data_IF_343373846802
#
_entry.id   IF_343373846802
#
_cell.length_a   1.000
_cell.length_b   1.000
_cell.length_c   1.000
_cell.angle_alpha   90.00
_cell.angle_beta   90.00
_cell.angle_gamma   90.00
#
_symmetry.space_group_name_H-M   'P 1'
#
loop_
_entity.id
_entity.type
_entity.pdbx_description
1 polymer ?
#
# COMPACT_ATOMS: atom_id res chain seq x y z
N UNK A 1 3.70 -17.55 9.79
CA UNK A 1 2.94 -17.62 8.58
C UNK A 1 3.35 -18.86 7.33
N UNK A 2 2.25 -19.56 6.98
CA UNK A 2 2.28 -20.35 6.16
C UNK A 2 2.84 -19.16 4.49
N UNK A 3 4.02 -19.74 3.91
CA UNK A 3 4.85 -18.65 3.24
C UNK A 3 4.12 -19.01 1.74
N UNK A 4 3.88 -20.28 1.64
CA UNK A 4 3.58 -20.73 0.01
C UNK A 4 1.45 -20.28 0.09
N UNK A 5 1.26 -20.46 1.43
CA UNK A 5 -0.31 -19.78 1.21
C UNK A 5 -0.46 -18.38 0.48
N UNK A 6 0.62 -17.76 1.16
CA UNK A 6 1.07 -16.36 0.73
C UNK A 6 1.19 -15.96 -0.78
N UNK A 7 2.33 -16.72 -1.36
CA UNK A 7 2.49 -16.70 -2.51
C UNK A 7 1.63 -17.47 -3.27
N UNK A 8 0.76 -18.25 -3.05
CA UNK A 8 -0.18 -18.71 -3.89
C UNK A 8 -1.08 -17.18 -3.78
N UNK A 9 -1.83 -17.24 -2.61
CA UNK A 9 -3.20 -15.73 -2.45
C UNK A 9 -2.47 -14.43 -3.41
N UNK A 10 -0.61 -14.58 -3.88
CA UNK A 10 -0.56 -12.91 -4.99
C UNK A 10 -0.41 -13.96 -6.12
N UNK A 11 -0.06 -15.19 -6.36
CA UNK A 11 -0.54 -16.02 -8.00
C UNK A 11 1.63 -15.95 -8.33
N UNK A 12 1.87 -15.90 -7.30
CA UNK A 12 3.56 -16.01 -7.32
C UNK A 12 4.13 -17.85 -6.92
N UNK A 13 5.47 -18.28 -7.69
CA UNK A 13 5.59 -19.57 -7.28
C UNK A 13 7.01 -19.22 -6.68
N UNK A 14 8.12 -18.59 -7.48
CA UNK A 14 9.61 -19.20 -7.11
C UNK A 14 9.70 -17.36 -6.91
N UNK A 15 10.62 -17.68 -6.16
CA UNK A 15 11.46 -16.39 -5.42
C UNK A 15 12.71 -16.33 -5.03
N UNK A 16 13.79 -15.65 -5.52
CA UNK A 16 14.89 -15.55 -5.52
C UNK A 16 15.02 -14.04 -4.64
N UNK A 17 16.40 -13.74 -3.94
CA UNK A 17 16.64 -12.94 -3.14
C UNK A 17 17.26 -11.60 -4.29
N UNK A 18 16.46 -11.45 -5.16
CA UNK A 18 17.11 -10.11 -5.95
C UNK A 18 16.03 -9.13 -6.40
N UNK A 19 16.21 -8.07 -7.33
CA UNK A 19 15.29 -6.85 -7.63
C UNK A 19 14.08 -7.48 -8.56
N UNK A 20 14.37 -8.73 -9.20
CA UNK A 20 12.92 -9.08 -9.52
C UNK A 20 12.00 -10.01 -9.23
N UNK A 21 12.23 -10.34 -8.39
CA UNK A 21 11.50 -11.19 -7.18
C UNK A 21 10.70 -10.00 -6.43
N UNK A 22 11.49 -8.92 -5.80
CA UNK A 22 10.87 -8.03 -5.52
C UNK A 22 9.79 -7.54 -6.01
N UNK A 23 10.17 -6.92 -7.29
CA UNK A 23 9.30 -6.52 -8.14
C UNK A 23 8.05 -6.78 -8.62
N UNK A 24 8.16 -8.46 -8.88
CA UNK A 24 7.21 -9.10 -8.76
C UNK A 24 6.40 -9.53 -7.69
N UNK A 25 7.08 -9.52 -6.32
CA UNK A 25 5.99 -9.85 -5.38
C UNK A 25 5.35 -8.43 -4.79
N UNK A 26 5.76 -7.07 -5.11
CA UNK A 26 4.56 -5.99 -4.77
C UNK A 26 3.82 -6.06 -5.81
N UNK A 27 4.31 -5.82 -7.27
CA UNK A 27 3.35 -5.88 -8.28
C UNK A 27 2.00 -7.03 -7.80
N UNK A 28 2.49 -8.01 -7.70
CA UNK A 28 1.49 -9.14 -7.48
C UNK A 28 0.65 -9.29 -6.83
N UNK A 29 0.92 -8.69 -5.14
CA UNK A 29 0.06 -8.34 -4.20
C UNK A 29 -0.49 -7.20 -4.63
N UNK A 30 -0.43 -6.15 -4.94
CA UNK A 30 -1.30 -4.94 -5.39
C UNK A 30 -2.12 -5.32 -6.48
N UNK A 31 -2.23 -6.62 -7.11
CA UNK A 31 -2.88 -7.01 -8.17
C UNK A 31 -4.24 -8.41 -7.46
N UNK A 32 -3.99 -8.66 -6.32
CA UNK A 32 -4.44 -9.86 -5.72
C UNK A 32 -5.27 -9.31 -4.59
N UNK A 33 -4.00 -8.38 -3.70
CA UNK A 33 -4.95 -8.06 -2.39
C UNK A 33 -5.31 -6.85 -2.50
N UNK A 34 -6.85 -6.17 -2.22
CA UNK A 34 -7.52 -5.03 -2.33
C UNK A 34 -6.61 -3.96 -0.98
N UNK A 35 -6.64 -2.67 -1.01
CA UNK A 35 -6.70 -2.00 -0.18
C UNK A 35 -8.02 -1.72 0.07
N UNK A 36 -8.44 -2.13 1.80
CA UNK A 36 -9.80 -1.46 1.83
C UNK A 36 -9.76 -1.26 3.27
N UNK A 37 -10.89 -0.17 3.85
CA UNK A 37 -11.37 0.11 5.23
C UNK A 37 -12.27 -0.45 5.90
N UNK A 38 -12.81 -1.69 5.32
CA UNK A 38 -14.70 -1.71 5.53
C UNK A 38 -14.32 -2.02 7.24
N UNK A 39 -13.15 -2.61 8.06
CA UNK A 39 -13.03 -3.60 9.60
C UNK A 39 -13.77 -1.84 10.12
N UNK A 40 -12.32 -0.88 9.45
CA UNK A 40 -12.71 0.64 10.48
C UNK A 40 -14.00 1.36 10.34
N UNK A 41 -14.16 1.11 8.64
CA UNK A 41 -15.57 1.87 8.79
C UNK A 41 -16.38 1.27 9.49
N UNK A 42 -16.74 -0.20 9.13
CA UNK A 42 -17.67 -0.87 10.67
C UNK A 42 -17.95 -1.34 11.86
N UNK A 43 -16.61 0.00 12.38
CA UNK A 43 -15.63 -0.15 13.90
C UNK A 43 -15.85 -1.25 14.58
N UNK A 44 -14.79 -1.97 13.29
CA UNK A 44 -13.90 -2.97 13.87
C UNK A 44 -12.85 -3.46 14.08
N UNK A 45 -12.63 -3.23 15.38
CA UNK A 45 -10.92 -3.21 15.34
C UNK A 45 -10.03 -4.04 14.89
N UNK A 46 -8.89 -3.61 14.12
CA UNK A 46 -7.73 -4.09 13.40
C UNK A 46 -6.69 -4.24 15.18
N UNK A 47 -6.72 -5.62 15.49
CA UNK A 47 -5.49 -5.88 16.03
C UNK A 47 -4.14 -5.43 15.39
N UNK A 48 -3.54 -5.29 15.97
CA UNK A 48 -2.12 -5.15 15.11
C UNK A 48 -0.76 -6.40 15.77
N UNK A 49 -1.78 -7.58 15.39
CA UNK A 49 -1.03 -8.86 15.28
C UNK A 49 -1.46 -9.71 13.95
N UNK A 50 0.37 -9.85 13.53
CA UNK A 50 0.55 -10.41 12.26
C UNK A 50 -0.18 -11.50 12.12
N UNK A 51 -0.43 -12.43 12.93
CA UNK A 51 -0.85 -13.90 12.33
C UNK A 51 -2.71 -13.81 12.29
N UNK A 52 -3.15 -12.30 13.01
CA UNK A 52 -4.41 -12.25 12.83
C UNK A 52 -4.59 -11.41 11.85
N UNK A 53 -3.64 -10.80 10.89
CA UNK A 53 -3.64 -10.12 9.70
C UNK A 53 -3.71 -11.06 8.85
N UNK A 54 -2.76 -12.08 8.88
CA UNK A 54 -2.77 -13.33 7.68
C UNK A 54 -3.58 -13.93 7.63
N UNK A 55 -4.62 -14.70 8.77
CA UNK A 55 -5.84 -15.11 8.55
C UNK A 55 -6.93 -14.51 8.25
N UNK A 56 -6.65 -12.99 7.83
CA UNK A 56 -7.54 -12.07 7.37
C UNK A 56 -7.34 -11.99 6.19
N UNK A 57 -6.18 -11.79 5.87
CA UNK A 57 -5.81 -11.19 4.50
C UNK A 57 -5.61 -12.38 3.49
N UNK A 58 -4.97 -13.18 4.02
CA UNK A 58 -4.25 -14.46 2.96
C UNK A 58 -5.08 -15.59 3.49
N UNK A 59 -5.89 -16.62 4.41
CA UNK A 59 -6.86 -17.34 4.63
C UNK A 59 -8.49 -16.71 4.22
N UNK A 60 -8.51 -15.47 5.22
CA UNK A 60 -10.33 -15.25 4.48
C UNK A 60 -9.90 -14.51 3.18
N UNK A 61 -8.77 -14.45 2.61
CA UNK A 61 -9.38 -13.57 1.19
C UNK A 61 -9.27 -12.21 1.13
N UNK A 62 -9.29 -10.95 2.33
CA UNK A 62 -9.51 -9.64 2.67
C UNK A 62 -8.40 -9.22 2.14
N UNK A 63 -8.96 -7.99 2.01
CA UNK A 63 -7.62 -6.73 2.07
C UNK A 63 -7.85 -6.03 3.71
N UNK A 64 -7.22 -4.88 3.58
CA UNK A 64 -6.34 -4.15 4.60
C UNK A 64 -5.85 -2.39 4.44
N UNK A 65 -5.80 -2.33 5.35
CA UNK A 65 -4.74 -0.95 5.49
C UNK A 65 -3.54 -1.24 5.64
N UNK A 66 -2.75 0.25 5.38
CA UNK A 66 -1.29 0.28 5.10
C UNK A 66 -0.63 -0.45 6.49
N UNK A 67 -1.35 -0.20 7.35
CA UNK A 67 -0.28 -0.99 8.52
C UNK A 67 -1.18 -2.69 9.13
N UNK A 68 -1.76 -3.06 7.97
CA UNK A 68 -1.89 -4.31 8.30
C UNK A 68 -0.97 -5.01 6.89
N UNK A 69 -1.15 -4.50 5.42
CA UNK A 69 -0.49 -5.17 4.28
C UNK A 69 0.73 -4.76 4.58
N UNK A 70 1.29 -3.55 5.21
CA UNK A 70 2.89 -3.88 4.97
C UNK A 70 3.38 -4.86 6.07
N UNK A 71 2.92 -4.16 7.13
CA UNK A 71 3.72 -5.62 7.88
C UNK A 71 3.52 -6.36 7.66
N UNK A 72 2.52 -7.28 7.09
CA UNK A 72 2.38 -8.79 6.49
C UNK A 72 3.38 -8.79 5.69
N UNK A 73 3.12 -7.88 4.33
CA UNK A 73 4.28 -7.61 3.81
C UNK A 73 5.76 -7.97 3.96
N UNK A 74 5.81 -6.96 4.82
CA UNK A 74 7.95 -6.82 5.42
C UNK A 74 7.74 -8.59 6.01
N UNK A 75 7.00 -9.01 6.65
CA UNK A 75 7.01 -10.39 7.51
C UNK A 75 7.36 -11.45 6.17
N UNK A 76 7.14 -11.15 5.17
CA UNK A 76 6.65 -11.91 4.17
C UNK A 76 8.17 -12.06 3.33
N UNK A 77 8.67 -10.70 3.60
CA UNK A 77 9.86 -10.33 2.64
C UNK A 77 11.10 -11.25 3.80
N UNK A 78 11.23 -10.66 4.65
CA UNK A 78 11.73 -11.19 6.25
C UNK A 78 12.02 -12.88 5.65
N UNK A 79 10.94 -13.93 5.38
CA UNK A 79 10.67 -15.29 5.54
C UNK A 79 11.27 -15.49 4.09
N UNK A 80 11.34 -14.95 3.63
CA UNK A 80 11.83 -14.68 1.77
C UNK A 80 13.64 -15.02 2.18
N UNK A 81 13.88 -14.20 2.81
CA UNK A 81 15.57 -13.56 3.21
C UNK A 81 15.81 -12.50 2.51
N UNK A 82 14.98 -11.69 2.45
CA UNK A 82 15.43 -10.29 2.56
C UNK A 82 15.55 -9.33 3.60
N UNK A 83 16.74 -8.39 3.33
CA UNK A 83 16.89 -7.61 4.42
C UNK A 83 15.78 -6.60 4.01
N UNK A 84 15.15 -6.48 5.50
CA UNK A 84 14.09 -5.53 5.16
C UNK A 84 13.70 -4.61 6.46
N UNK A 85 13.07 -3.62 6.96
CA UNK A 85 12.73 -2.81 8.08
C UNK A 85 11.51 -2.43 7.75
N UNK A 86 10.55 -1.83 8.79
CA UNK A 86 9.37 -1.60 8.67
C UNK A 86 9.81 0.08 9.02
N UNK A 87 9.27 1.26 7.98
CA UNK A 87 9.48 2.35 8.73
C UNK A 87 8.35 3.41 8.26
N UNK A 88 7.92 4.84 8.95
CA UNK A 88 6.89 5.67 9.17
C UNK A 88 6.73 6.86 7.80
N UNK A 89 5.62 7.07 7.53
CA UNK A 89 5.65 8.40 6.63
C UNK A 89 4.64 8.78 6.86
N UNK A 90 4.37 10.62 6.08
CA UNK A 90 3.26 11.22 6.16
C UNK A 90 2.70 11.17 5.05
N UNK A 91 1.52 10.92 4.57
CA UNK A 91 0.90 11.41 3.66
C UNK A 91 0.65 12.84 3.31
N UNK A 92 1.12 13.67 2.11
CA UNK A 92 0.77 14.82 1.39
C UNK A 92 -0.67 15.30 0.99
N UNK A 93 -1.28 16.10 1.73
CA UNK A 93 -2.67 16.17 1.04
C UNK A 93 -2.43 16.49 -0.45
N UNK A 94 -1.74 18.13 -0.09
CA UNK A 94 -1.61 18.75 -1.43
C UNK A 94 0.57 19.70 -1.35
N UNK A 95 0.32 20.78 -2.09
CA UNK A 95 2.04 20.93 -1.72
C UNK A 95 1.90 21.56 -0.51
N UNK A 96 1.03 22.22 0.39
CA UNK A 96 1.58 23.02 1.38
C UNK A 96 1.05 22.07 2.73
N UNK A 97 -0.05 21.03 2.94
CA UNK A 97 -0.78 20.43 3.50
C UNK A 97 -0.38 19.34 3.91
N UNK A 98 -0.28 18.32 5.18
CA UNK A 98 0.36 17.08 5.63
C UNK A 98 -1.38 16.50 6.19
N UNK A 99 -1.10 15.23 6.03
CA UNK A 99 -1.83 14.50 6.88
C UNK A 99 -1.52 14.52 8.53
N UNK A 100 -2.08 13.91 9.21
CA UNK A 100 -1.57 13.15 10.29
C UNK A 100 -0.09 12.76 10.37
N UNK A 101 0.88 13.46 11.16
CA UNK A 101 2.51 12.71 11.05
C UNK A 101 2.32 11.47 11.37
N UNK A 102 3.45 10.44 10.61
CA UNK A 102 3.98 9.09 10.93
C UNK A 102 2.57 8.25 10.13
N UNK A 103 1.33 8.54 9.71
CA UNK A 103 0.30 7.44 9.99
C UNK A 103 0.37 6.41 8.67
N UNK A 104 1.50 6.79 7.91
CA UNK A 104 1.48 5.74 7.27
C UNK A 104 2.73 4.86 7.22
N UNK A 105 2.41 3.57 7.03
CA UNK A 105 3.28 2.43 7.45
C UNK A 105 3.78 1.64 6.49
N UNK A 106 5.50 1.97 6.32
CA UNK A 106 5.71 1.34 4.55
C UNK A 106 7.21 0.55 5.10
N UNK A 107 8.14 -0.06 4.02
CA UNK A 107 9.23 -0.46 3.90
C UNK A 107 9.96 -0.35 2.95
N UNK A 108 11.44 -0.32 3.90
CA UNK A 108 12.81 -0.05 3.07
C UNK A 108 13.16 -2.09 2.90
N UNK A 109 14.06 -2.28 1.77
CA UNK A 109 14.62 -3.27 1.47
C UNK A 109 15.80 -3.15 0.88
N UNK A 110 17.01 -3.71 1.41
CA UNK A 110 18.15 -3.66 1.34
C UNK A 110 18.45 -4.90 -0.08
N UNK A 111 19.06 -4.43 -0.99
CA UNK A 111 19.39 -5.36 -2.12
C UNK A 111 20.77 -5.11 -3.15
N UNK A 112 21.86 -5.52 -2.94
CA UNK A 112 23.36 -5.13 -3.60
C UNK A 112 23.82 -3.64 -3.12
N UNK A 113 23.70 -3.10 -2.06
CA UNK A 113 23.81 -2.12 -1.83
C UNK A 113 22.95 -1.18 -1.94
N UNK A 114 21.70 -1.54 -2.50
CA UNK A 114 20.99 -0.56 -3.16
C UNK A 114 19.33 -0.58 -2.18
N UNK A 115 19.17 0.64 -1.18
CA UNK A 115 17.69 0.20 -0.70
C UNK A 115 16.38 0.84 -1.10
N UNK A 116 15.90 0.14 -1.18
CA UNK A 116 14.42 0.68 -1.78
C UNK A 116 12.98 0.92 -1.22
N UNK A 117 12.48 2.18 -1.53
CA UNK A 117 10.85 1.58 -0.80
C UNK A 117 10.04 0.69 -1.55
N UNK A 118 9.42 -0.13 -0.55
CA UNK A 118 8.54 -0.81 -0.97
C UNK A 118 6.96 -1.11 -0.28
N UNK A 119 6.32 -0.77 -0.82
CA UNK A 119 4.67 -0.35 -0.19
C UNK A 119 3.70 -1.01 -1.37
N UNK A 120 3.16 -1.86 -0.23
CA UNK A 120 1.99 -2.64 -1.00
C UNK A 120 0.34 -1.96 -0.38
N UNK A 121 0.48 -1.01 0.35
CA UNK A 121 -0.45 -0.77 1.32
C UNK A 121 -0.78 0.58 1.40
N UNK A 122 -0.34 2.05 0.32
CA UNK A 122 -0.53 3.01 0.26
C UNK A 122 -1.98 3.24 -0.77
N UNK A 123 -2.50 2.16 -1.55
CA UNK A 123 -3.63 2.09 -2.22
C UNK A 123 -3.23 2.41 -3.69
N UNK A 124 -3.01 3.65 -3.77
CA UNK A 124 -2.86 3.64 -5.43
C UNK A 124 -1.36 4.53 -5.33
N UNK A 125 -0.31 3.48 -5.16
CA UNK A 125 1.25 3.72 -4.96
C UNK A 125 1.95 3.16 -6.43
N UNK A 126 2.88 3.42 -6.45
CA UNK A 126 4.30 2.79 -7.44
C UNK A 126 4.07 0.84 -7.20
N UNK A 127 3.78 0.36 -8.56
CA UNK A 127 3.20 -1.22 -8.60
C UNK A 127 5.04 -1.67 -8.48
N UNK A 128 6.19 -1.09 -8.29
CA UNK A 128 7.57 -1.24 -8.47
C UNK A 128 8.28 -0.91 -7.11
N UNK A 129 9.74 -1.50 -6.34
CA UNK A 129 9.90 -0.62 -5.42
C UNK A 129 10.71 0.32 -6.33
N UNK A 130 10.97 1.66 -5.40
CA UNK A 130 11.67 2.55 -6.09
C UNK A 130 12.97 3.01 -4.76
N UNK A 131 14.00 2.79 -5.74
CA UNK A 131 15.52 2.71 -5.40
C UNK A 131 15.41 4.30 -4.83
N UNK A 132 16.17 4.54 -3.58
CA UNK A 132 16.67 5.55 -2.87
C UNK A 132 17.59 6.83 -3.18
N UNK A 133 18.54 6.24 -4.54
CA UNK A 133 19.24 6.48 -5.25
C UNK A 133 18.76 7.90 -5.99
N UNK A 134 17.21 8.11 -6.17
CA UNK A 134 16.38 9.01 -6.64
C UNK A 134 16.65 8.66 -8.23
N UNK A 135 17.19 7.94 -9.02
CA UNK A 135 16.39 7.52 -10.28
C UNK A 135 15.23 7.58 -10.46
N UNK A 136 14.52 7.59 -11.58
CA UNK A 136 13.13 7.90 -12.19
C UNK A 136 12.47 6.21 -12.07
N UNK A 137 11.77 5.58 -11.97
CA UNK A 137 11.29 4.75 -12.13
C UNK A 137 9.90 4.97 -12.50
N UNK A 138 9.72 3.87 -13.81
CA UNK A 138 8.63 3.59 -14.47
C UNK A 138 7.72 2.60 -14.05
N UNK A 139 6.65 2.55 -13.79
CA UNK A 139 6.15 1.20 -12.84
C UNK A 139 4.67 0.74 -14.19
N UNK A 140 4.78 1.54 -15.31
CA UNK A 140 3.96 1.01 -16.84
C UNK A 140 2.67 1.95 -16.78
N UNK A 141 2.46 2.96 -15.43
CA UNK A 141 1.41 4.27 -15.71
C UNK A 141 1.98 5.59 -14.90
N UNK A 142 3.07 5.05 -14.47
CA UNK A 142 3.44 6.81 -13.52
C UNK A 142 4.74 6.33 -13.51
N UNK A 143 5.43 7.53 -13.21
CA UNK A 143 6.75 7.64 -12.60
C UNK A 143 6.66 8.35 -11.30
N UNK A 144 7.84 7.43 -10.79
CA UNK A 144 8.20 7.93 -9.56
C UNK A 144 9.76 8.10 -9.72
N UNK A 145 9.32 9.19 -8.20
CA UNK A 145 11.61 8.78 -8.02
C UNK A 145 11.48 9.19 -6.14
N UNK A 146 12.93 8.87 -5.58
CA UNK A 146 12.65 9.58 -4.32
C UNK A 146 13.54 10.82 -4.52
N UNK A 147 13.28 11.59 -3.39
CA UNK A 147 14.10 13.37 -3.29
C UNK A 147 14.62 13.07 -1.99
N UNK A 148 15.95 12.97 -1.59
CA UNK A 148 16.42 13.24 -0.04
C UNK A 148 15.96 14.66 0.15
N UNK A 149 15.67 15.10 1.19
CA UNK A 149 15.26 16.50 2.19
C UNK A 149 16.56 16.55 3.21
N UNK A 150 16.77 15.11 4.05
CA UNK A 150 18.07 15.44 5.11
C UNK A 150 18.42 14.18 4.80
N UNK A 151 19.58 14.09 6.02
CA UNK A 151 20.35 12.68 5.89
C UNK A 151 19.43 11.43 6.01
N UNK A 152 18.13 11.35 6.59
CA UNK A 152 17.26 10.25 6.65
C UNK A 152 16.39 10.23 6.73
N UNK A 153 15.60 11.49 5.88
CA UNK A 153 14.06 12.26 5.20
C UNK A 153 14.10 12.32 4.00
N UNK A 154 13.10 11.34 3.60
CA UNK A 154 12.99 11.04 2.17
C UNK A 154 11.39 11.37 1.44
N UNK A 155 11.29 12.07 0.60
CA UNK A 155 9.65 12.20 -0.22
C UNK A 155 9.80 11.64 -1.64
N UNK A 156 8.59 10.69 -1.52
CA UNK A 156 8.14 9.79 -2.52
C UNK A 156 7.54 10.87 -3.75
N UNK A 157 7.98 11.38 -4.81
CA UNK A 157 7.35 11.59 -6.05
C UNK A 157 6.54 10.94 -6.79
N UNK A 158 5.78 11.48 -7.68
CA UNK A 158 5.15 11.12 -8.73
C UNK A 158 4.65 11.94 -9.76
N UNK A 159 5.45 11.73 -10.56
CA UNK A 159 4.98 12.72 -12.20
C UNK A 159 3.36 13.18 -12.38
N UNK A 160 2.82 14.39 -12.37
CA UNK A 160 1.79 14.84 -12.96
C UNK A 160 2.39 15.21 -14.44
N UNK A 161 3.02 15.60 -14.77
CA UNK A 161 3.88 15.89 -16.56
C UNK A 161 5.32 15.61 -16.30
N UNK A 162 5.82 16.02 -17.65
CA UNK A 162 7.04 15.52 -17.52
C UNK A 162 8.09 16.62 -16.84
N UNK A 163 7.59 17.43 -16.57
CA UNK A 163 8.42 18.55 -15.34
C UNK A 163 7.98 18.69 -13.95
N UNK A 164 6.68 18.17 -14.13
CA UNK A 164 6.11 18.39 -12.65
C UNK A 164 5.93 17.42 -11.88
N UNK A 165 6.34 17.09 -10.46
CA UNK A 165 6.01 16.34 -9.73
C UNK A 165 5.31 16.17 -8.18
N UNK A 166 4.76 15.60 -8.35
CA UNK A 166 3.73 15.32 -6.76
C UNK A 166 4.29 14.59 -5.55
N UNK A 167 4.78 15.16 -4.39
CA UNK A 167 5.38 14.71 -3.39
C UNK A 167 3.82 14.09 -2.77
N UNK A 168 4.19 12.27 -2.76
CA UNK A 168 2.78 11.50 -2.00
C UNK A 168 3.26 11.34 -0.97
N UNK A 169 4.44 10.89 -0.24
CA UNK A 169 4.84 10.70 1.40
C UNK A 169 5.80 11.56 1.89
N UNK A 170 5.46 11.64 2.72
CA UNK A 170 7.43 12.43 3.18
C UNK A 170 7.76 11.06 4.32
N UNK A 171 8.98 10.19 4.30
CA UNK A 171 9.44 9.24 5.38
C UNK A 171 10.47 9.19 5.83
N UNK A 172 11.00 8.88 6.80
CA UNK A 172 11.81 8.71 7.96
C UNK A 172 12.87 7.09 7.29
N UNK A 173 13.85 7.22 7.66
CA UNK A 173 14.75 5.78 7.63
C UNK A 173 14.89 5.39 8.37
N UNK A 174 13.99 5.73 9.89
CA UNK A 174 13.89 5.00 11.16
C UNK A 174 13.33 3.84 11.26
N UNK A 175 13.62 2.93 11.38
CA UNK A 175 13.14 1.49 11.84
C UNK A 175 12.20 2.01 12.47
N UNK A 176 10.79 1.09 12.32
CA UNK A 176 9.69 1.28 13.39
C UNK A 176 8.99 -0.33 13.42
N UNK A 177 8.90 -0.56 14.76
CA UNK A 177 8.61 -1.92 15.06
C UNK A 177 6.49 -1.49 14.90
N UNK A 178 5.93 -2.88 14.77
CA UNK A 178 4.66 -2.59 14.74
C UNK A 178 4.03 -2.10 16.29
N UNK A 179 4.33 -2.81 16.89
CA UNK A 179 4.03 -1.98 18.65
C UNK A 179 4.37 -0.78 18.37
N UNK A 180 4.78 0.12 18.07
CA UNK A 180 5.46 1.44 18.09
C UNK A 180 4.34 2.35 17.33
N UNK A 181 3.62 1.25 16.43
CA UNK A 181 2.53 1.74 15.57
C UNK A 181 1.23 1.87 16.02
N UNK A 182 0.77 1.28 17.40
CA UNK A 182 -0.28 1.33 17.84
C UNK A 182 -1.06 2.53 18.33
N UNK A 183 -0.40 3.46 19.26
CA UNK A 183 -1.61 4.58 19.10
C UNK A 183 -1.59 5.29 17.68
N UNK A 184 -0.62 5.14 16.62
CA UNK A 184 -1.18 5.87 15.59
C UNK A 184 -2.26 5.32 14.79
N UNK A 185 -2.35 3.70 14.75
CA UNK A 185 -3.06 2.82 14.11
C UNK A 185 -4.84 3.13 15.06
N UNK A 186 -4.61 3.58 16.30
CA UNK A 186 -5.81 4.04 16.91
C UNK A 186 -6.72 5.38 16.23
N UNK A 187 -5.47 6.35 16.15
CA UNK A 187 -6.11 7.76 15.12
C UNK A 187 -7.10 7.49 13.84
N UNK A 188 -5.87 6.09 12.70
CA UNK A 188 -6.06 6.01 11.65
C UNK A 188 -7.92 5.69 11.89
N UNK A 189 -7.59 4.46 12.75
CA UNK A 189 -8.95 3.18 13.10
C UNK A 189 -10.34 4.20 13.77
N UNK A 190 -10.43 5.23 14.10
CA UNK A 190 -11.70 5.70 15.20
C UNK A 190 -11.30 7.27 15.13
N UNK A 191 -10.31 8.19 14.55
CA UNK A 191 -10.15 9.32 15.02
C UNK A 191 -11.58 10.66 13.56
N UNK A 192 -12.76 10.72 14.31
CA UNK A 192 -13.38 11.82 12.83
C UNK A 192 -12.90 12.39 11.94
N UNK A 193 -11.77 12.59 11.80
CA UNK A 193 -10.68 13.28 10.97
C UNK A 193 -9.83 12.15 10.34
N UNK A 194 -9.96 10.87 10.69
CA UNK A 194 -9.22 9.98 9.72
C UNK A 194 -10.14 9.82 8.13
N UNK A 195 -9.08 9.81 7.17
CA UNK A 195 -10.23 9.98 5.84
C UNK A 195 -11.00 8.60 5.65
N UNK A 196 -10.10 7.86 6.70
CA UNK A 196 -10.68 6.05 7.06
C UNK A 196 -12.09 5.81 8.03
N UNK A 197 -12.61 6.55 8.06
CA UNK A 197 -13.51 6.18 9.41
C UNK A 197 -15.03 6.46 8.80
N UNK A 198 -15.25 7.47 8.19
CA UNK A 198 -16.48 8.13 7.07
C UNK A 198 -16.82 7.47 5.97
N UNK A 199 -15.91 7.15 4.70
CA UNK A 199 -16.36 6.87 3.34
C UNK A 199 -15.90 4.95 3.95
N UNK A 200 -16.40 4.61 3.13
CA UNK A 200 -15.62 3.15 2.71
C UNK A 200 -14.89 3.15 1.52
N UNK A 201 -13.56 2.75 1.41
CA UNK A 201 -12.71 2.60 0.23
C UNK A 201 -12.37 1.29 -0.11
N UNK A 202 -12.43 0.40 -1.30
CA UNK A 202 -12.03 -0.58 -1.62
C UNK A 202 -11.37 -0.33 -3.38
N UNK A 203 -9.83 -0.90 -2.85
CA UNK A 203 -9.63 -0.12 -4.53
C UNK A 203 -8.35 -1.73 -4.35
N UNK A 204 -8.08 -1.91 -5.94
CA UNK A 204 -6.95 -2.58 -6.42
C UNK A 204 -6.04 -2.74 -7.80
N UNK A 205 -5.22 -2.70 -8.20
CA UNK A 205 -4.50 -2.43 -9.17
C UNK A 205 -4.96 -3.44 -10.39
N UNK A 206 -5.14 -3.40 -11.57
CA UNK A 206 -5.19 -3.82 -12.30
C UNK A 206 -3.82 -3.95 -13.53
N UNK A 207 -3.79 -4.86 -14.18
CA UNK A 207 -3.00 -4.86 -15.26
C UNK A 207 -2.77 -3.61 -16.67
N UNK A 208 -3.81 -3.03 -16.32
CA UNK A 208 -4.35 -1.25 -17.31
C UNK A 208 -4.67 -0.29 -16.68
N UNK A 209 -4.81 -0.88 -14.98
CA UNK A 209 -5.41 0.30 -14.24
C UNK A 209 -5.92 0.40 -12.63
N UNK A 210 -6.55 0.03 -12.82
CA UNK A 210 -7.57 0.46 -11.29
C UNK A 210 -9.13 0.26 -11.23
N UNK A 211 -9.26 -0.38 -10.41
CA UNK A 211 -10.79 -0.10 -9.71
C UNK A 211 -11.05 -0.05 -8.15
N UNK A 212 -11.69 1.17 -8.18
CA UNK A 212 -12.17 1.41 -6.74
C UNK A 212 -13.44 1.72 -6.46
N UNK A 213 -14.11 0.78 -5.33
CA UNK A 213 -15.05 1.02 -5.00
C UNK A 213 -15.02 1.80 -3.52
N UNK A 214 -16.52 2.82 -3.79
CA UNK A 214 -16.46 4.06 -2.83
C UNK A 214 -17.84 3.27 -2.50
N UNK A 215 -18.48 4.86 -1.33
CA UNK A 215 -20.20 4.40 -0.72
C UNK A 215 -21.16 4.18 -1.85
N UNK A 216 -20.96 4.96 -2.96
CA UNK A 216 -21.24 5.72 -3.87
C UNK A 216 -20.99 6.36 -4.97
N UNK A 217 -20.00 5.29 -5.59
CA UNK A 217 -19.41 5.11 -6.93
C UNK A 217 -18.23 3.67 -6.92
N UNK A 218 -18.67 3.58 -8.05
CA UNK A 218 -17.64 2.42 -8.68
C UNK A 218 -16.54 3.57 -9.71
N UNK A 219 -15.17 3.31 -9.71
CA UNK A 219 -14.39 3.84 -10.75
C UNK A 219 -13.63 3.08 -11.31
N UNK A 220 -13.51 2.83 -12.78
CA UNK A 220 -12.59 1.72 -13.17
C UNK A 220 -12.12 2.77 -14.07
N UNK A 221 -10.26 2.45 -14.19
CA UNK A 221 -9.61 3.56 -14.61
C UNK A 221 -9.00 1.92 -15.75
N UNK A 222 -8.90 2.54 -17.23
CA UNK A 222 -8.22 1.00 -17.78
C UNK A 222 -7.25 2.36 -18.75
N UNK A 223 -6.39 1.70 -19.52
CA UNK A 223 -5.47 2.82 -20.38
C UNK A 223 -5.77 4.44 -20.76
N UNK A 224 -5.39 4.68 -18.83
CA UNK A 224 -5.32 6.18 -18.90
C UNK A 224 -7.42 6.68 -19.16
N UNK A 225 -8.20 5.67 -19.56
CA UNK A 225 -9.39 6.49 -19.85
C UNK A 225 -10.11 5.70 -17.92
N UNK A 226 -10.90 7.02 -17.37
CA UNK A 226 -11.83 6.94 -16.39
C UNK A 226 -13.01 6.79 -16.99
N UNK A 227 -14.05 5.05 -16.33
CA UNK A 227 -15.42 6.00 -16.19
C UNK A 227 -15.82 5.71 -14.59
N UNK A 228 -16.76 6.43 -14.44
CA UNK A 228 -17.68 6.31 -13.20
C UNK A 228 -18.96 6.06 -13.03
N UNK A 229 -19.00 5.33 -12.25
CA UNK A 229 -20.71 4.57 -11.95
C UNK A 229 -20.98 4.89 -10.92
N UNK A 230 -22.48 5.35 -10.71
CA UNK A 230 -23.08 5.65 -9.13
C UNK A 230 -23.51 4.58 -8.75
N UNK A 231 -23.31 4.11 -7.69
CA UNK A 231 -23.32 2.30 -6.51
C UNK A 231 -24.53 2.97 -5.55
N UNK A 232 -25.65 1.86 -5.48
CA UNK A 232 -26.48 2.01 -4.21
C UNK A 232 -25.99 0.91 -3.42
N UNK A 233 -26.97 0.96 -2.39
CA UNK A 233 -26.20 -0.14 -1.36
C UNK A 233 -27.16 -1.74 -1.90
N UNK A 234 -27.85 -1.57 -2.69
CA UNK A 234 -28.43 -3.30 -3.10
C UNK A 234 -26.95 -3.55 -4.24
N UNK A 235 -26.49 -2.61 -5.14
CA UNK A 235 -25.72 -3.44 -5.91
C UNK A 235 -24.04 -3.64 -5.02
N UNK A 236 -23.71 -2.54 -4.50
CA UNK A 236 -22.56 -2.88 -3.56
C UNK A 236 -21.75 -4.01 -3.33
N UNK A 237 -22.44 -4.81 -2.04
CA UNK A 237 -22.20 -6.22 -2.28
C UNK A 237 -21.89 -7.23 -2.88
N UNK A 238 -22.47 -6.60 -4.39
CA UNK A 238 -22.01 -7.25 -5.35
C UNK A 238 -21.38 -7.29 -6.55
N UNK A 239 -21.11 -5.92 -6.76
CA UNK A 239 -19.70 -5.20 -6.96
C UNK A 239 -18.70 -5.05 -6.58
N UNK A 240 -18.55 -5.40 -4.92
CA UNK A 240 -17.31 -5.70 -4.02
C UNK A 240 -16.92 -7.81 -4.23
N UNK A 241 -18.07 -8.01 -4.37
CA UNK A 241 -17.88 -9.76 -4.78
C UNK A 241 -17.32 -10.06 -6.74
N UNK A 242 -17.48 -8.96 -6.98
CA UNK A 242 -16.94 -9.17 -8.45
C UNK A 242 -15.73 -9.19 -8.93
N UNK A 243 -15.10 -7.90 -8.01
CA UNK A 243 -13.80 -6.93 -8.67
C UNK A 243 -13.15 -6.93 -7.10
N UNK A 244 -13.46 -7.83 -6.29
CA UNK A 244 -12.11 -8.00 -4.97
C UNK A 244 -12.17 -8.95 -4.60
#
# INVERSE_FOLDING_TARGET
MNVEKYLKRISTKQVQVDLYSLQSLQRNHMHQIPFENLDTFRKRWIDLDLEKMYAKIIENKRGGLCFELNPLFNWLLTQLGFTTVMVTGTVAIDEKNWGKENTHLTNLVELEGTTYLTDVGFGNSSQTPIPLSGEIVDDGFHQYRIVQRSNDVYDLQQAVSNDTWKTQIRFSTEPRTLAEYEPLSSFVQTHPNSPFTNHTIVTIATNNGRITLTNDSLVITQNHHKKIFNVNDDEWNHLYNSYF
#
